data_IF_175189538709
#
_entry.id   IF_175189538709
#
_cell.length_a   1.000
_cell.length_b   1.000
_cell.length_c   1.000
_cell.angle_alpha   90.00
_cell.angle_beta   90.00
_cell.angle_gamma   90.00
#
_symmetry.space_group_name_H-M   'P 1'
#
loop_
_entity.id
_entity.type
_entity.pdbx_description
1 polymer ?
#
# COMPACT_ATOMS: atom_id res chain seq x y z
N UNK A 1 -8.35 -1.46 0.50
CA UNK A 1 -7.04 -0.99 1.45
C UNK A 1 -6.78 0.83 1.66
N UNK A 2 -7.64 1.35 0.07
CA UNK A 2 -7.15 2.66 0.06
C UNK A 2 -7.72 3.83 1.18
N UNK A 3 -8.41 3.71 1.92
CA UNK A 3 -9.37 3.66 2.91
C UNK A 3 -8.24 4.02 4.17
N UNK A 4 -7.72 2.32 4.44
CA UNK A 4 -6.90 2.59 5.63
C UNK A 4 -5.58 2.91 5.16
N UNK A 5 -5.08 3.23 3.83
CA UNK A 5 -3.73 3.90 3.83
C UNK A 5 -3.83 5.52 3.70
N UNK A 6 -5.10 6.27 3.56
CA UNK A 6 -5.44 7.62 4.00
C UNK A 6 -5.33 7.67 5.37
N UNK A 7 -6.53 6.89 6.27
CA UNK A 7 -6.18 6.82 7.55
C UNK A 7 -4.66 6.98 8.32
N UNK A 8 -3.65 6.29 7.90
CA UNK A 8 -2.40 5.77 8.30
C UNK A 8 -1.92 6.61 7.91
N UNK A 9 -1.70 7.19 6.91
CA UNK A 9 -1.31 8.78 6.91
C UNK A 9 -1.45 9.61 7.26
N UNK A 10 -2.73 9.92 7.68
CA UNK A 10 -3.28 11.20 8.33
C UNK A 10 -2.96 10.86 10.31
N UNK A 11 -2.94 10.20 10.44
CA UNK A 11 -2.37 9.38 11.76
C UNK A 11 -0.87 9.39 11.89
N UNK A 12 -0.26 9.07 11.43
CA UNK A 12 0.94 8.09 11.66
C UNK A 12 2.04 9.45 11.23
N UNK A 13 1.27 9.97 10.16
CA UNK A 13 2.52 11.29 9.41
C UNK A 13 2.43 12.55 9.01
N UNK A 14 1.08 12.83 9.39
CA UNK A 14 0.53 14.16 9.07
C UNK A 14 0.00 14.98 10.36
N UNK A 15 -0.76 14.01 11.20
CA UNK A 15 -1.35 14.33 12.40
C UNK A 15 -0.33 15.37 13.50
N UNK A 16 0.56 15.48 13.18
CA UNK A 16 1.61 16.10 14.30
C UNK A 16 2.81 17.03 13.35
N UNK A 17 2.73 16.97 12.40
CA UNK A 17 3.46 18.02 11.12
C UNK A 17 3.44 18.72 10.64
N UNK A 18 4.10 20.24 11.14
CA UNK A 18 4.25 21.38 10.05
C UNK A 18 5.00 21.03 9.27
N UNK A 19 4.89 21.61 7.81
CA UNK A 19 5.61 21.42 6.28
C UNK A 19 5.75 22.59 6.29
N UNK A 20 7.11 23.38 5.78
CA UNK A 20 7.09 24.70 5.90
C UNK A 20 6.63 25.06 4.34
N UNK A 21 6.83 24.00 3.34
CA UNK A 21 6.11 24.23 1.61
C UNK A 21 5.44 22.80 1.61
N UNK A 22 5.16 22.95 -0.05
CA UNK A 22 4.37 21.72 -0.65
C UNK A 22 5.42 20.76 -1.06
N UNK A 23 6.71 20.87 -1.17
CA UNK A 23 7.60 20.26 -1.56
C UNK A 23 8.53 19.17 -0.18
N UNK A 24 8.37 20.05 0.51
CA UNK A 24 8.84 19.15 1.56
C UNK A 24 7.64 17.99 2.05
N UNK A 25 6.58 18.76 2.04
CA UNK A 25 5.16 17.38 2.46
C UNK A 25 5.40 16.23 1.28
N UNK A 26 5.41 16.64 -0.09
CA UNK A 26 5.49 15.52 -0.93
C UNK A 26 6.73 15.03 -0.94
N UNK A 27 7.86 15.32 -0.23
CA UNK A 27 9.08 14.71 -0.47
C UNK A 27 8.30 13.37 1.04
N UNK A 28 7.90 14.26 1.87
CA UNK A 28 7.89 13.12 3.50
C UNK A 28 6.87 12.11 3.40
N UNK A 29 6.18 12.55 2.49
CA UNK A 29 4.93 11.40 1.87
C UNK A 29 5.36 10.58 1.46
N UNK A 30 5.95 10.84 -0.18
CA UNK A 30 6.81 9.91 -1.17
C UNK A 30 7.40 8.83 -0.39
N UNK A 31 8.22 9.35 0.66
CA UNK A 31 8.98 8.78 1.51
C UNK A 31 8.62 7.68 2.17
N UNK A 32 7.86 7.83 2.88
CA UNK A 32 6.60 7.21 3.86
C UNK A 32 6.14 5.96 3.11
N UNK A 33 5.52 6.59 1.81
CA UNK A 33 4.86 5.13 0.61
C UNK A 33 6.05 4.36 0.37
N UNK A 34 7.20 5.00 -0.47
CA UNK A 34 8.46 3.96 -0.26
C UNK A 34 9.27 3.44 0.40
N UNK A 35 9.45 4.15 1.46
CA UNK A 35 10.06 3.21 2.26
C UNK A 35 9.16 2.85 3.60
N UNK A 36 8.42 2.78 3.43
CA UNK A 36 7.34 1.75 4.90
C UNK A 36 6.58 1.73 4.85
N UNK A 37 5.57 2.02 3.94
CA UNK A 37 3.90 1.55 3.69
C UNK A 37 4.31 0.64 2.86
N UNK A 38 4.67 0.27 1.58
CA UNK A 38 4.67 -0.52 0.71
C UNK A 38 5.44 -1.39 0.96
N UNK A 39 6.94 -1.64 1.77
CA UNK A 39 7.79 -2.97 1.49
C UNK A 39 7.55 -3.17 3.09
N UNK A 40 7.17 -2.34 4.42
CA UNK A 40 6.78 -2.73 5.44
C UNK A 40 5.58 -3.24 6.38
N UNK A 41 4.65 -2.27 6.27
CA UNK A 41 3.80 -2.22 6.58
C UNK A 41 2.62 -3.72 6.48
N UNK A 42 2.43 -4.24 7.69
CA UNK A 42 1.74 -5.51 7.25
C UNK A 42 0.15 -5.08 7.39
N UNK A 43 -0.48 -5.69 6.58
CA UNK A 43 -2.09 -5.82 6.60
C UNK A 43 -2.88 -7.01 7.23
N UNK A 44 -3.56 -7.22 8.02
CA UNK A 44 -4.70 -8.28 8.28
C UNK A 44 -5.01 -8.36 7.04
N UNK A 45 -5.94 -7.85 6.44
CA UNK A 45 -6.74 -8.32 5.53
C UNK A 45 -5.99 -8.64 4.27
N UNK A 46 -4.47 -9.14 4.20
CA UNK A 46 -3.74 -9.54 3.49
C UNK A 46 -2.76 -10.42 3.68
N UNK A 47 -3.26 -11.46 4.96
CA UNK A 47 -2.74 -12.27 5.69
C UNK A 47 -1.17 -12.09 6.17
N UNK A 48 -1.03 -10.67 6.96
CA UNK A 48 0.18 -10.35 7.15
C UNK A 48 1.45 -9.84 6.50
N UNK A 49 0.77 -9.84 5.48
CA UNK A 49 1.86 -9.21 4.55
C UNK A 49 1.85 -7.87 4.06
N UNK A 50 2.64 -7.58 3.79
CA UNK A 50 2.74 -5.77 3.21
C UNK A 50 2.76 -5.89 1.55
N UNK A 51 1.93 -4.46 1.36
CA UNK A 51 1.40 -4.25 -0.05
C UNK A 51 2.23 -5.19 -0.85
N UNK A 52 3.23 -4.71 -1.21
CA UNK A 52 4.45 -4.86 -2.14
C UNK A 52 4.74 -6.72 -2.09
N UNK A 53 5.24 -7.48 -0.92
CA UNK A 53 4.62 -9.16 -0.43
C UNK A 53 3.86 -9.57 -0.95
N UNK A 54 1.83 -8.90 -1.28
CA UNK A 54 1.27 -9.51 -1.72
C UNK A 54 1.08 -9.34 -3.14
N UNK A 55 1.69 -8.38 -3.92
CA UNK A 55 1.75 -8.04 -5.03
C UNK A 55 2.63 -8.66 -5.38
N UNK A 56 3.71 -9.35 -4.87
CA UNK A 56 5.35 -9.98 -5.17
C UNK A 56 4.45 -11.63 -5.13
N UNK A 57 3.54 -11.97 -4.88
CA UNK A 57 3.17 -13.48 -5.10
C UNK A 57 2.84 -13.60 -6.42
N UNK A 58 3.50 -14.81 -7.23
CA UNK A 58 2.62 -15.44 -7.79
C UNK A 58 1.12 -15.40 -7.70
N UNK A 59 0.39 -14.43 -7.81
CA UNK A 59 -1.17 -14.84 -8.21
C UNK A 59 -1.23 -16.35 -9.14
N UNK A 60 -1.15 -17.52 -8.94
CA UNK A 60 -1.92 -18.44 -10.20
C UNK A 60 -2.98 -18.13 -10.45
N UNK A 61 -2.75 -17.06 -11.68
CA UNK A 61 -3.80 -17.06 -12.95
C UNK A 61 -4.10 -18.34 -13.13
N UNK A 62 -4.63 -19.11 -12.47
CA UNK A 62 -5.89 -19.98 -13.06
C UNK A 62 -5.86 -19.86 -14.23
N UNK A 63 -4.92 -20.70 -15.11
CA UNK A 63 -5.29 -20.55 -16.56
C UNK A 63 -7.21 -20.52 -16.78
N UNK A 64 -7.70 -19.36 -17.39
CA UNK A 64 -8.86 -19.23 -17.47
C UNK A 64 -9.18 -20.41 -18.61
N UNK A 65 -9.78 -21.71 -17.63
CA UNK A 65 -10.07 -22.40 -19.09
C UNK A 65 -11.37 -22.02 -19.32
N UNK A 66 -11.52 -21.53 -20.74
CA UNK A 66 -12.44 -21.53 -21.98
C UNK A 66 -13.10 -23.05 -22.01
N UNK A 67 -13.06 -23.37 -20.89
CA UNK A 67 -13.73 -24.84 -21.36
C UNK A 67 -15.59 -24.82 -21.44
N UNK A 68 -16.13 -24.61 -22.40
CA UNK A 68 -17.53 -25.19 -22.67
C UNK A 68 -18.61 -23.97 -22.97
N UNK A 69 -18.04 -23.30 -24.23
CA UNK A 69 -19.79 -22.75 -24.53
C UNK A 69 -19.87 -24.38 -25.70
N UNK A 70 -20.15 -25.69 -25.32
CA UNK A 70 -20.71 -26.14 -26.70
C UNK A 70 -22.46 -25.59 -27.04
#
# INVERSE_FOLDING_TARGET
MMERFFLNLKMERVWQRQYANYDEARRDINQYIVAFYNPVRLHSTLGYLSPAAYEAKPTVKEPICLSEIS
#
